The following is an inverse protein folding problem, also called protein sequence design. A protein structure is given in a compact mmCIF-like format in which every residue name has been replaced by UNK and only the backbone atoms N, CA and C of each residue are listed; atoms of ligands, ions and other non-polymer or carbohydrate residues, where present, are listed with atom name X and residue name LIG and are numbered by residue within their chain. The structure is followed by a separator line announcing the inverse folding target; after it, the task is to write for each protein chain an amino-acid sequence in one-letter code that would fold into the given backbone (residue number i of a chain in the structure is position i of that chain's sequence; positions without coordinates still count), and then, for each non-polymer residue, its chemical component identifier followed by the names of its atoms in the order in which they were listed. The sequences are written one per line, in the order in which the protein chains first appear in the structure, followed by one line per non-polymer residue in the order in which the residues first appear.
data_IF_841527737829
#
_entry.id   IF_841527737829
#
_cell.length_a   1.000
_cell.length_b   1.000
_cell.length_c   1.000
_cell.angle_alpha   90.00
_cell.angle_beta   90.00
_cell.angle_gamma   90.00
#
_symmetry.space_group_name_H-M   'P 1'
#
loop_
_entity.id
_entity.type
_entity.pdbx_description
1 polymer ?
#
# COMPACT_ATOMS: atom_id res chain seq x y z
N UNK A 1 -7.41 4.55 8.00
CA UNK A 1 -8.19 5.97 7.88
C UNK A 1 -8.53 6.39 6.22
N UNK A 2 -9.68 7.26 5.98
CA UNK A 2 -10.40 7.00 4.40
C UNK A 2 -9.94 8.35 3.84
N UNK A 3 -9.88 8.21 2.30
CA UNK A 3 -9.09 9.73 1.62
C UNK A 3 -9.83 9.01 0.33
N UNK A 4 -9.93 10.73 -0.10
CA UNK A 4 -10.19 10.42 -1.44
C UNK A 4 -9.04 10.69 -2.51
N UNK A 5 -8.68 9.72 -3.81
CA UNK A 5 -7.47 9.68 -4.54
C UNK A 5 -7.55 10.90 -5.11
N UNK A 6 -5.88 11.20 -5.28
CA UNK A 6 -5.39 12.78 -5.73
C UNK A 6 -6.06 12.63 -7.44
N UNK A 7 -6.16 13.65 -7.71
CA UNK A 7 -6.90 14.54 -9.09
C UNK A 7 -6.83 13.59 -10.13
N UNK A 8 -5.66 13.47 -10.74
CA UNK A 8 -4.56 12.57 -11.28
C UNK A 8 -4.99 11.26 -11.46
N UNK A 9 -4.80 10.37 -9.98
CA UNK A 9 -4.72 9.25 -9.87
C UNK A 9 -6.33 8.66 -10.26
N UNK A 10 -7.50 10.09 -9.63
CA UNK A 10 -8.60 9.65 -9.89
C UNK A 10 -9.22 9.44 -11.97
N UNK A 11 -8.01 10.87 -12.46
CA UNK A 11 -8.33 10.49 -14.05
C UNK A 11 -7.72 9.46 -14.77
N UNK A 12 -6.75 8.81 -14.16
CA UNK A 12 -6.23 7.40 -14.50
C UNK A 12 -7.21 6.37 -14.55
N UNK A 13 -7.86 6.47 -13.49
CA UNK A 13 -8.80 5.48 -12.89
C UNK A 13 -9.89 5.40 -14.35
N UNK A 14 -10.32 6.94 -14.03
CA UNK A 14 -11.42 7.05 -15.19
C UNK A 14 -11.30 6.32 -16.63
N UNK A 15 -9.73 7.12 -16.89
CA UNK A 15 -9.71 6.75 -18.36
C UNK A 15 -9.19 5.29 -18.88
N UNK A 16 -8.93 4.48 -17.47
CA UNK A 16 -9.20 2.85 -17.17
C UNK A 16 -10.79 2.51 -17.21
N UNK A 17 -11.72 3.34 -17.12
CA UNK A 17 -13.01 2.55 -17.17
C UNK A 17 -13.80 2.93 -18.33
N UNK A 18 -13.19 3.76 -18.82
CA UNK A 18 -13.53 3.71 -20.18
C UNK A 18 -12.86 3.12 -21.08
N UNK A 19 -11.82 2.45 -21.03
CA UNK A 19 -11.68 1.39 -21.93
C UNK A 19 -12.37 0.17 -21.31
N UNK A 20 -12.74 -0.62 -20.18
CA UNK A 20 -13.35 -1.37 -19.74
C UNK A 20 -14.79 -0.83 -20.59
N UNK A 21 -15.36 0.06 -20.70
CA UNK A 21 -16.70 0.07 -21.18
C UNK A 21 -16.49 -0.25 -23.00
N UNK A 22 -15.64 0.38 -23.43
CA UNK A 22 -15.59 0.61 -24.70
C UNK A 22 -15.38 -0.61 -25.49
N UNK A 23 -14.53 -1.58 -24.97
CA UNK A 23 -13.92 -2.69 -25.34
C UNK A 23 -14.89 -4.14 -24.36
N UNK A 24 -16.22 -3.84 -23.85
CA UNK A 24 -16.57 -4.74 -22.84
C UNK A 24 -16.95 -5.90 -23.69
N UNK A 25 -17.66 -6.40 -24.80
CA UNK A 25 -17.71 -6.85 -25.85
C UNK A 25 -16.01 -8.26 -25.70
N UNK A 26 -15.34 -7.84 -25.43
CA UNK A 26 -13.83 -8.70 -25.23
C UNK A 26 -13.91 -8.88 -24.02
N UNK A 27 -14.51 -9.04 -23.28
CA UNK A 27 -14.13 -9.64 -21.37
C UNK A 27 -12.78 -9.07 -20.96
N UNK A 28 -12.21 -8.25 -20.99
CA UNK A 28 -10.74 -7.90 -20.64
C UNK A 28 -11.27 -7.22 -19.44
N UNK A 29 -10.51 -7.57 -18.14
CA UNK A 29 -10.50 -6.80 -16.97
C UNK A 29 -10.27 -5.29 -16.89
N UNK A 30 -8.99 -5.15 -17.45
CA UNK A 30 -8.01 -3.82 -17.51
C UNK A 30 -7.73 -3.51 -16.77
N UNK A 31 -7.38 -4.52 -15.59
CA UNK A 31 -6.70 -4.09 -14.20
C UNK A 31 -5.60 -3.26 -14.17
N UNK A 32 -5.38 -2.60 -13.24
CA UNK A 32 -4.39 -1.76 -13.29
C UNK A 32 -2.97 -2.83 -12.44
N UNK A 33 -1.83 -3.08 -12.86
CA UNK A 33 -1.01 -4.21 -12.97
C UNK A 33 -0.55 -3.44 -11.37
N UNK A 34 0.17 -4.47 -10.65
CA UNK A 34 0.43 -4.58 -9.65
C UNK A 34 2.15 -3.32 -9.05
N UNK A 35 2.53 -3.28 -10.50
CA UNK A 35 3.51 -2.32 -10.36
C UNK A 35 3.32 -1.17 -10.38
N UNK A 36 2.20 -0.75 -10.77
CA UNK A 36 1.46 0.39 -11.38
C UNK A 36 0.94 0.90 -9.60
N UNK A 37 -0.05 0.11 -9.54
CA UNK A 37 -0.36 0.17 -7.73
C UNK A 37 0.14 0.45 -6.59
N UNK A 38 1.47 0.13 -7.02
CA UNK A 38 2.60 -0.07 -5.87
C UNK A 38 3.50 1.61 -6.25
N UNK A 39 3.45 1.63 -6.99
CA UNK A 39 3.87 3.06 -7.36
C UNK A 39 2.88 4.36 -6.73
N UNK A 40 1.62 4.23 -7.04
CA UNK A 40 0.30 5.01 -7.05
C UNK A 40 0.21 4.58 -4.92
N UNK A 41 0.51 3.87 -4.54
CA UNK A 41 0.95 3.54 -3.43
C UNK A 41 2.13 4.05 -2.80
N UNK A 42 3.19 4.27 -3.02
CA UNK A 42 4.36 4.59 -2.52
C UNK A 42 4.09 6.69 -2.63
N UNK A 43 3.64 7.27 -3.43
CA UNK A 43 3.13 8.48 -3.73
C UNK A 43 2.21 9.06 -3.01
N UNK A 44 1.00 8.25 -3.15
CA UNK A 44 -0.09 8.22 -2.37
C UNK A 44 0.55 8.68 -0.51
N UNK A 45 1.38 7.63 0.10
CA UNK A 45 2.05 8.08 1.31
C UNK A 45 3.08 9.06 1.40
N UNK A 46 3.90 9.10 0.51
CA UNK A 46 4.53 10.46 0.77
C UNK A 46 3.92 11.71 0.68
N UNK A 47 2.56 11.81 -0.08
CA UNK A 47 1.59 13.04 0.08
C UNK A 47 1.72 13.17 1.56
N UNK A 48 0.45 11.98 1.92
CA UNK A 48 -0.25 11.97 2.93
C UNK A 48 0.63 11.58 4.51
N UNK A 49 1.87 11.77 4.20
CA UNK A 49 2.75 11.42 5.78
C UNK A 49 3.85 12.18 5.39
N UNK A 50 4.18 12.73 4.39
CA UNK A 50 5.60 13.72 4.12
C UNK A 50 6.71 12.88 3.67
N UNK A 51 6.57 11.61 3.54
CA UNK A 51 7.85 10.57 3.20
C UNK A 51 8.49 11.27 2.17
N UNK A 52 10.09 10.92 2.76
CA UNK A 52 11.24 11.08 1.52
C UNK A 52 11.31 10.06 0.78
N UNK A 53 10.64 9.52 -0.04
CA UNK A 53 10.85 8.77 -1.11
C UNK A 53 12.72 8.21 -1.39
N UNK A 54 12.56 6.89 -1.46
CA UNK A 54 14.06 6.29 -1.51
C UNK A 54 14.33 6.06 -3.06
N UNK A 55 15.38 6.10 -3.57
CA UNK A 55 15.41 5.14 -5.38
C UNK A 55 15.22 3.85 -4.93
N UNK A 56 14.55 3.32 -5.38
CA UNK A 56 14.19 1.73 -5.94
C UNK A 56 15.40 0.98 -5.91
N UNK A 57 15.93 0.49 -4.86
CA UNK A 57 16.96 -0.58 -4.39
C UNK A 57 16.46 -2.08 -4.17
N UNK A 58 15.46 -2.27 -4.14
CA UNK A 58 14.62 -4.14 -4.02
C UNK A 58 15.21 -4.26 -2.02
N UNK A 59 15.39 -3.28 -1.45
CA UNK A 59 15.97 -3.61 0.39
C UNK A 59 14.12 -3.76 0.57
N UNK A 60 13.39 -3.22 0.44
CA UNK A 60 12.00 -3.06 1.12
C UNK A 60 12.30 -2.10 1.93
N UNK A 61 13.10 -1.13 1.88
CA UNK A 61 12.75 0.83 2.44
C UNK A 61 12.52 1.33 1.42
N UNK A 62 11.07 1.69 1.07
CA UNK A 62 10.41 2.84 -0.21
C UNK A 62 10.97 4.08 0.54
N UNK A 63 11.26 4.46 1.48
CA UNK A 63 11.42 6.08 1.74
C UNK A 63 11.55 6.07 3.18
N UNK A 64 11.45 7.32 3.80
CA UNK A 64 11.99 7.57 5.27
C UNK A 64 10.66 9.02 5.81
N UNK A 65 10.32 8.64 6.89
CA UNK A 65 9.33 9.75 7.27
C UNK A 65 9.80 10.97 7.95
N UNK A 66 9.42 12.20 8.21
CA UNK A 66 9.69 13.35 8.99
C UNK A 66 10.62 12.90 10.21
N UNK A 67 10.34 11.96 10.98
CA UNK A 67 10.88 11.84 12.10
C UNK A 67 12.30 10.35 12.25
N UNK A 68 12.58 10.16 10.82
CA UNK A 68 13.56 9.62 10.28
C UNK A 68 13.61 8.28 10.28
N UNK A 69 11.98 7.57 10.97
CA UNK A 69 11.33 5.99 10.75
C UNK A 69 11.84 5.51 8.87
N UNK A 70 12.49 4.48 8.92
CA UNK A 70 12.38 3.95 7.33
C UNK A 70 10.79 3.35 7.43
N UNK A 71 10.59 3.44 6.32
CA UNK A 71 9.17 3.19 6.11
C UNK A 71 9.00 2.30 4.79
N UNK A 72 8.26 1.65 5.08
CA UNK A 72 7.62 0.05 3.42
C UNK A 72 6.43 0.35 3.60
N UNK A 73 5.61 0.93 2.02
CA UNK A 73 4.77 0.96 1.61
C UNK A 73 4.32 -0.27 1.37
N UNK A 74 2.97 -0.62 1.13
CA UNK A 74 2.36 -1.47 0.25
C UNK A 74 1.35 -0.77 0.04
N UNK A 75 0.90 -1.20 -1.07
CA UNK A 75 -0.79 -0.98 -1.77
C UNK A 75 -1.57 -2.18 -2.49
N UNK A 76 -2.84 -2.05 -2.45
CA UNK A 76 -3.46 -3.16 -3.51
C UNK A 76 -4.65 -1.99 -4.10
N UNK A 77 -5.28 -2.47 -4.75
CA UNK A 77 -6.49 -1.84 -5.42
C UNK A 77 -7.43 -3.34 -5.80
N UNK A 78 -7.28 -4.69 -4.81
CA UNK A 78 -8.18 -5.84 -4.62
C UNK A 78 -8.21 -6.05 -3.40
N UNK A 79 -8.88 -6.62 -3.07
CA UNK A 79 -9.50 -7.39 -1.97
C UNK A 79 -8.40 -8.39 -1.06
N UNK A 80 -7.25 -8.58 -1.78
CA UNK A 80 -5.89 -8.94 -1.13
C UNK A 80 -5.21 -7.82 0.03
N UNK A 81 -4.28 -8.65 1.20
CA UNK A 81 -3.54 -7.73 1.73
C UNK A 81 -2.52 -8.02 0.87
N UNK A 82 -1.02 -7.38 1.94
CA UNK A 82 0.14 -6.76 1.44
C UNK A 82 0.93 -8.26 1.81
N UNK A 83 1.22 -8.21 0.07
CA UNK A 83 2.46 -9.39 -0.02
C UNK A 83 3.87 -9.16 0.26
N UNK A 84 4.89 -10.25 0.77
CA UNK A 84 6.01 -10.09 1.57
C UNK A 84 6.98 -10.31 0.92
N UNK A 85 7.93 -10.51 0.55
CA UNK A 85 9.25 -11.22 -0.03
C UNK A 85 9.93 -11.41 1.25
N UNK A 86 10.31 -12.67 0.94
CA UNK A 86 12.16 -12.48 2.22
C UNK A 86 12.70 -12.12 2.00
N UNK A 87 13.34 -10.75 2.58
CA UNK A 87 14.37 -10.25 2.59
C UNK A 87 15.27 -9.59 3.64
N UNK A 88 16.47 -9.46 3.81
CA UNK A 88 17.17 -9.23 5.47
C UNK A 88 16.74 -8.20 6.14
N UNK A 89 16.65 -7.22 5.15
CA UNK A 89 15.92 -5.60 5.08
C UNK A 89 14.53 -5.44 6.11
N UNK A 90 14.43 -4.68 6.77
CA UNK A 90 13.28 -4.56 7.82
C UNK A 90 13.17 -3.43 7.55
N UNK A 91 11.90 -2.33 7.44
CA UNK A 91 11.50 -0.48 7.39
C UNK A 91 11.37 -0.89 9.36
N UNK A 92 11.39 -0.10 9.83
CA UNK A 92 10.82 0.62 11.25
C UNK A 92 8.94 0.47 11.12
N UNK A 93 8.86 1.17 9.97
CA UNK A 93 7.35 1.18 9.76
C UNK A 93 6.80 0.85 8.39
N UNK A 94 5.88 -0.18 8.76
CA UNK A 94 4.85 -0.10 7.21
C UNK A 94 3.52 0.66 7.20
N UNK A 95 3.51 1.43 5.88
CA UNK A 95 2.15 1.38 5.42
C UNK A 95 1.25 0.45 4.32
N UNK A 96 0.28 0.30 4.51
CA UNK A 96 -0.67 -0.48 3.95
C UNK A 96 -1.93 0.11 3.66
N UNK A 97 -1.90 0.56 2.19
CA UNK A 97 -2.92 1.51 1.28
C UNK A 97 -3.72 0.47 1.09
N UNK A 98 -4.86 0.55 1.12
CA UNK A 98 -5.97 -0.08 -0.20
C UNK A 98 -6.99 1.04 -1.01
N UNK A 99 -7.07 0.35 -2.21
CA UNK A 99 -7.41 1.56 -2.84
C UNK A 99 -8.86 0.99 -3.82
N UNK A 100 -9.93 1.81 -3.45
CA UNK A 100 -11.38 1.37 -3.66
C UNK A 100 -11.09 1.95 -5.13
N UNK A 101 -10.97 1.32 -6.10
CA UNK A 101 -11.33 1.91 -7.30
C UNK A 101 -12.45 2.44 -8.14
N UNK A 102 -14.03 1.58 -7.76
CA UNK A 102 -14.99 1.70 -8.33
C UNK A 102 -15.12 3.29 -7.74
N UNK A 103 -15.05 3.23 -6.59
CA UNK A 103 -15.75 4.31 -5.85
C UNK A 103 -14.84 5.41 -5.21
N UNK A 104 -13.20 5.73 -6.00
CA UNK A 104 -12.24 6.38 -6.24
C UNK A 104 -11.69 6.88 -4.82
N UNK A 105 -11.49 6.01 -4.15
CA UNK A 105 -11.46 6.35 -2.59
C UNK A 105 -9.99 5.86 -2.11
N UNK A 106 -9.35 5.70 -1.38
CA UNK A 106 -8.72 5.16 -0.41
C UNK A 106 -8.70 4.87 1.07
N UNK A 107 -8.08 3.73 1.36
CA UNK A 107 -8.00 3.32 2.87
C UNK A 107 -6.11 3.35 3.75
N UNK A 108 -6.17 3.93 4.40
CA UNK A 108 -5.08 3.01 5.27
C UNK A 108 -5.22 2.10 6.01
N UNK A 109 -4.95 1.19 5.55
CA UNK A 109 -5.67 -0.18 6.59
C UNK A 109 -4.14 -0.17 7.85
N UNK A 110 -2.82 -0.21 7.48
CA UNK A 110 -2.17 -0.06 8.23
C UNK A 110 -1.63 0.56 8.60
N UNK A 111 -0.89 1.50 9.59
CA UNK A 111 -0.30 2.34 10.19
C UNK A 111 0.51 2.17 11.47
N UNK A 112 1.60 1.68 11.18
CA UNK A 112 2.50 0.91 12.53
C UNK A 112 3.70 0.41 12.23
N UNK A 113 4.29 0.36 13.23
CA UNK A 113 5.76 -1.06 13.47
C UNK A 113 5.70 -2.16 11.94
N UNK A 114 6.77 -2.23 11.58
CA UNK A 114 6.95 -3.67 10.46
C UNK A 114 6.81 -4.92 10.93
N UNK A 115 7.09 -4.84 12.15
CA UNK A 115 7.81 -5.81 13.14
C UNK A 115 6.68 -7.16 13.05
N UNK A 116 5.52 -6.41 13.94
CA UNK A 116 4.28 -7.41 14.49
C UNK A 116 3.82 -8.16 13.28
N UNK A 117 3.65 -7.37 11.97
CA UNK A 117 3.06 -7.59 10.75
C UNK A 117 3.69 -9.15 10.18
N UNK A 118 5.10 -8.56 10.09
CA UNK A 118 6.03 -9.96 9.59
C UNK A 118 5.99 -11.05 10.40
N UNK A 119 5.76 -11.39 11.87
CA UNK A 119 5.76 -11.99 13.02
C UNK A 119 4.80 -12.99 12.30
N UNK A 120 3.38 -12.65 11.40
CA UNK A 120 2.58 -12.83 11.06
C UNK A 120 2.63 -14.73 9.25
N UNK A 121 3.76 -14.26 9.28
CA UNK A 121 4.20 -14.60 7.83
C UNK A 121 4.88 -15.97 8.52
N UNK A 122 5.21 -17.03 7.94
CA UNK A 122 6.30 -18.59 7.71
C UNK A 122 7.29 -17.67 8.50
N UNK A 123 8.15 -18.69 9.40
CA UNK A 123 9.53 -18.41 9.68
C UNK A 123 10.91 -17.86 8.35
N UNK A 124 10.08 -19.37 7.28
CA UNK A 124 10.56 -19.60 5.88
C UNK A 124 9.65 -19.85 4.88
N UNK A 125 9.54 -18.94 3.42
CA UNK A 125 8.87 -19.32 2.85
C UNK A 125 9.85 -18.59 1.48
N UNK A 126 9.09 -19.60 0.23
CA UNK A 126 10.15 -19.09 -0.91
C UNK A 126 8.61 -18.09 -1.94
N UNK A 127 8.98 -17.29 -2.96
CA UNK A 127 8.67 -16.13 -3.68
C UNK A 127 7.81 -14.95 -2.66
N UNK A 128 6.57 -14.96 -2.84
CA UNK A 128 5.97 -14.24 -2.01
C UNK A 128 4.18 -14.51 -0.86
N UNK A 129 4.83 -14.26 -0.03
CA UNK A 129 3.50 -14.38 1.12
C UNK A 129 2.80 -12.88 1.26
N UNK A 130 1.44 -13.49 1.92
CA UNK A 130 0.24 -12.49 1.52
C UNK A 130 -0.73 -12.41 3.43
N UNK A 131 0.00 -11.29 3.81
CA UNK A 131 -0.91 -11.24 5.37
C UNK A 131 -2.42 -11.08 4.70
N UNK A 132 -3.62 -11.68 5.47
CA UNK A 132 -5.11 -11.48 4.90
C UNK A 132 -5.10 -9.85 5.27
N UNK A 133 -6.18 -9.72 5.04
CA UNK A 133 -6.93 -8.14 4.85
C UNK A 133 -7.17 -8.28 6.92
N UNK A 134 -8.20 -9.25 7.14
CA UNK A 134 -8.53 -9.43 8.27
C UNK A 134 -6.99 -9.59 9.55
N UNK A 135 -6.06 -9.87 9.02
CA UNK A 135 -4.76 -10.27 9.94
C UNK A 135 -4.57 -8.89 10.09
N UNK A 136 -4.12 -8.18 9.45
CA UNK A 136 -3.47 -6.82 8.92
C UNK A 136 -4.43 -5.33 9.74
N UNK A 137 -5.66 -6.16 9.36
CA UNK A 137 -6.86 -5.32 10.39
C UNK A 137 -6.53 -4.99 12.21
N UNK A 138 -6.98 -6.43 12.43
CA UNK A 138 -6.44 -6.90 14.05
C UNK A 138 -5.11 -6.28 14.25
N UNK A 139 -3.92 -6.32 13.38
CA UNK A 139 -2.75 -5.67 13.90
C UNK A 139 -2.85 -4.37 13.71
N UNK A 140 -3.57 -3.50 12.76
CA UNK A 140 -3.49 -1.97 12.85
C UNK A 140 -4.08 -1.80 14.36
N UNK A 141 -5.49 -2.69 14.47
CA UNK A 141 -5.73 -2.01 15.87
C UNK A 141 -5.08 -2.06 16.98
N UNK A 142 -4.72 -2.94 17.23
CA UNK A 142 -3.18 -2.89 18.34
C UNK A 142 -2.25 -2.19 17.98
N UNK A 143 -2.20 -1.19 17.31
CA UNK A 143 -1.47 -0.31 17.29
C UNK A 143 -1.17 1.19 18.16
N UNK A 144 -0.58 1.42 19.05
CA UNK A 144 -0.72 2.17 19.72
C UNK A 144 -0.93 3.92 19.20
N UNK A 145 -1.26 4.98 19.27
CA UNK A 145 -1.31 6.44 18.59
C UNK A 145 -0.37 6.73 18.07
N UNK A 146 0.66 6.48 19.30
CA UNK A 146 2.36 7.48 19.59
C UNK A 146 2.74 7.18 18.61
N UNK A 147 2.93 5.56 18.06
CA UNK A 147 3.40 4.42 17.32
C UNK A 147 3.06 5.27 15.73
N UNK A 148 1.85 6.11 15.46
CA UNK A 148 1.50 5.86 14.12
C UNK A 148 2.01 6.62 12.91
N UNK A 149 2.16 7.11 12.22
CA UNK A 149 2.89 8.46 11.32
C UNK A 149 1.64 9.39 11.21
N UNK A 150 1.84 10.81 11.75
CA UNK A 150 0.92 11.69 11.68
C UNK A 150 0.50 12.34 10.11
N UNK A 151 -0.75 12.46 9.51
CA UNK A 151 -1.07 12.97 8.23
C UNK A 151 -0.66 14.33 8.29
N UNK A 152 -0.15 14.88 7.46
CA UNK A 152 0.21 15.94 6.99
C UNK A 152 -0.90 16.50 6.14
N UNK A 153 -2.00 16.44 5.50
CA UNK A 153 -3.01 16.21 5.05
C UNK A 153 -4.42 16.16 5.79
#
# INVERSE_FOLDING_TARGET
MLFKLPSVITDLVLARNRLRDYYRSAALEFTLDGNLIGDIGEAVAAELFGLTLSPRNGTGIDGHAPDGRSVQVKATGTNRGPAFRMVDTRADHLLFLVFDLENLKGEVVYNGPEEPVIKLLPTAWVGQKTVSLAQIRRADAAVCDGLRLQSVL
#
